data_IF_112505027005
#
_entry.id   IF_112505027005
#
_cell.length_a   1.000
_cell.length_b   1.000
_cell.length_c   1.000
_cell.angle_alpha   90.00
_cell.angle_beta   90.00
_cell.angle_gamma   90.00
#
_symmetry.space_group_name_H-M   'P 1'
#
loop_
_entity.id
_entity.type
_entity.pdbx_description
1 polymer ?
#
# COMPACT_ATOMS: atom_id res chain seq x y z
N UNK A 1 3.54 0.74 26.93
CA UNK A 1 2.81 2.13 26.80
C UNK A 1 1.90 2.22 27.82
N UNK A 2 1.50 3.70 28.34
CA UNK A 2 0.44 3.92 29.01
C UNK A 2 -1.25 4.60 28.75
N UNK A 3 -0.96 3.77 26.92
CA UNK A 3 -2.17 4.03 26.61
C UNK A 3 -3.94 3.52 26.78
N UNK A 4 -3.77 2.18 27.71
CA UNK A 4 -5.18 1.59 28.47
C UNK A 4 -4.84 2.00 29.61
N UNK A 5 -4.51 3.54 30.11
CA UNK A 5 -4.62 4.02 31.71
C UNK A 5 -5.56 4.88 31.37
N UNK A 6 -7.07 4.77 32.28
CA UNK A 6 -7.94 5.77 32.12
C UNK A 6 -6.75 7.41 32.91
N UNK A 7 -7.89 8.24 32.17
CA UNK A 7 -7.12 9.58 32.07
C UNK A 7 -8.62 10.19 33.07
N UNK A 8 -10.04 9.85 32.94
CA UNK A 8 -10.93 10.52 34.16
C UNK A 8 -11.50 9.22 34.77
N UNK A 9 -12.12 10.30 35.75
CA UNK A 9 -13.12 9.15 36.77
C UNK A 9 -14.06 8.32 36.29
N UNK A 10 -14.45 7.69 36.47
CA UNK A 10 -15.51 6.92 35.66
C UNK A 10 -17.04 7.64 36.22
N UNK A 11 -17.13 8.61 36.79
CA UNK A 11 -18.20 9.20 37.17
C UNK A 11 -18.06 10.54 36.33
N UNK A 12 -17.17 11.13 35.30
CA UNK A 12 -16.99 12.04 34.39
C UNK A 12 -18.08 11.79 33.27
N UNK A 13 -18.96 12.79 33.10
CA UNK A 13 -19.62 12.65 32.05
C UNK A 13 -19.06 12.61 30.58
N UNK A 14 -19.14 11.76 29.47
CA UNK A 14 -18.81 12.36 28.16
C UNK A 14 -19.01 12.80 27.12
N UNK A 15 -18.64 13.51 26.30
CA UNK A 15 -19.24 14.47 25.55
C UNK A 15 -19.02 13.08 24.07
N UNK A 16 -19.60 12.29 23.93
CA UNK A 16 -19.45 11.62 23.25
C UNK A 16 -19.80 11.65 21.33
N UNK A 17 -19.22 11.39 20.12
CA UNK A 17 -19.73 11.53 19.07
C UNK A 17 -20.90 10.40 19.27
N UNK A 18 -22.20 11.16 17.87
CA UNK A 18 -23.31 9.81 17.58
C UNK A 18 -22.30 8.39 17.29
N UNK A 19 -23.11 7.06 17.11
CA UNK A 19 -22.35 5.72 17.27
C UNK A 19 -22.82 5.48 15.59
N UNK A 20 -21.84 5.92 14.64
CA UNK A 20 -22.05 5.51 13.23
C UNK A 20 -22.96 4.50 12.78
N UNK A 21 -23.90 4.97 12.32
CA UNK A 21 -24.98 3.76 11.64
C UNK A 21 -24.26 2.38 11.22
N UNK A 22 -24.67 1.38 11.35
CA UNK A 22 -23.72 -0.20 10.74
C UNK A 22 -24.52 -0.15 9.74
N UNK A 23 -24.44 -0.45 8.58
CA UNK A 23 -24.84 -0.56 7.09
C UNK A 23 -24.18 -2.11 6.16
N UNK A 24 -23.20 -2.12 6.74
CA UNK A 24 -22.29 -3.57 5.71
C UNK A 24 -22.97 -4.94 6.81
N UNK A 25 -23.10 -5.46 5.77
CA UNK A 25 -23.49 -7.11 6.47
C UNK A 25 -22.62 -7.88 5.45
N UNK A 26 -22.12 -8.81 6.15
CA UNK A 26 -20.44 -9.51 5.11
C UNK A 26 -21.11 -11.22 6.14
N UNK A 27 -21.24 -11.62 4.71
CA UNK A 27 -21.98 -13.19 4.88
C UNK A 27 -20.90 -14.24 4.34
N UNK A 28 -20.47 -15.16 4.84
CA UNK A 28 -19.40 -16.75 4.49
C UNK A 28 -20.78 -16.76 3.03
N UNK A 29 -19.82 -17.35 2.10
CA UNK A 29 -20.55 -18.25 0.67
C UNK A 29 -19.99 -19.08 0.70
N UNK A 30 -20.77 -19.90 -0.04
CA UNK A 30 -20.36 -21.19 -0.87
C UNK A 30 -19.48 -21.40 -2.26
N UNK A 31 -19.58 -19.99 -2.73
CA UNK A 31 -19.23 -19.56 -4.26
C UNK A 31 -17.86 -19.72 -4.17
N UNK A 32 -17.68 -21.12 -5.05
CA UNK A 32 -16.08 -21.99 -5.16
C UNK A 32 -15.48 -21.11 -5.78
N UNK A 33 -15.50 -20.11 -6.07
CA UNK A 33 -14.26 -19.47 -7.24
C UNK A 33 -14.16 -17.87 -6.97
N UNK A 34 -13.32 -17.50 -6.05
CA UNK A 34 -12.63 -15.83 -5.74
C UNK A 34 -11.83 -15.48 -6.76
N UNK A 35 -11.73 -15.07 -8.12
CA UNK A 35 -10.70 -15.00 -8.74
C UNK A 35 -9.18 -14.68 -8.28
N UNK A 36 -8.00 -15.24 -7.47
CA UNK A 36 -6.89 -14.45 -6.84
C UNK A 36 -6.21 -13.86 -7.82
N UNK A 37 -6.14 -13.85 -9.12
CA UNK A 37 -5.11 -13.45 -10.45
C UNK A 37 -5.60 -11.84 -10.40
N UNK A 38 -6.92 -11.31 -10.19
CA UNK A 38 -7.35 -9.81 -9.55
C UNK A 38 -7.54 -9.98 -8.09
N UNK A 39 -6.86 -9.40 -7.21
CA UNK A 39 -6.71 -9.59 -5.90
C UNK A 39 -7.88 -8.25 -5.40
N UNK A 40 -7.61 -7.56 -6.13
CA UNK A 40 -8.31 -6.68 -5.99
C UNK A 40 -10.36 -6.72 -6.57
N UNK A 41 -10.50 -7.30 -7.18
CA UNK A 41 -11.73 -7.72 -7.66
C UNK A 41 -13.09 -6.58 -7.63
N UNK A 42 -12.44 -5.22 -8.27
CA UNK A 42 -13.32 -3.99 -8.02
C UNK A 42 -13.15 -3.47 -9.29
N UNK A 43 -14.86 -3.18 -9.51
CA UNK A 43 -14.47 -2.38 -10.84
C UNK A 43 -14.56 -0.51 -9.96
N UNK A 44 -13.38 -0.13 -8.94
CA UNK A 44 -13.59 1.28 -8.99
C UNK A 44 -12.09 1.66 -10.10
N UNK A 45 -12.40 2.97 -10.19
CA UNK A 45 -11.23 3.86 -10.86
C UNK A 45 -9.95 3.54 -10.41
N UNK A 46 -9.35 3.84 -11.65
CA UNK A 46 -7.11 3.46 -10.81
C UNK A 46 -7.38 5.33 -10.43
N UNK A 47 -6.87 5.31 -9.54
CA UNK A 47 -6.51 6.90 -9.35
C UNK A 47 -5.31 7.72 -10.57
N UNK A 48 -6.58 7.90 -11.22
CA UNK A 48 -5.06 9.14 -12.27
C UNK A 48 -4.76 7.89 -13.55
N UNK A 49 -5.57 6.76 -13.63
CA UNK A 49 -5.10 5.66 -14.65
C UNK A 49 -4.95 5.94 -15.88
N UNK A 50 -4.26 5.42 -16.81
CA UNK A 50 -4.85 5.36 -18.33
C UNK A 50 -4.41 4.29 -19.19
N UNK A 51 -3.96 3.17 -17.78
CA UNK A 51 -3.91 1.57 -18.44
C UNK A 51 -4.99 1.12 -17.63
N UNK A 52 -5.26 -0.38 -18.05
CA UNK A 52 -5.79 -1.12 -17.28
C UNK A 52 -4.09 -1.36 -15.98
N UNK A 53 -4.97 -2.22 -14.78
CA UNK A 53 -4.04 -2.89 -13.81
C UNK A 53 -3.07 -4.11 -15.07
N UNK A 54 -2.06 -3.98 -14.24
CA UNK A 54 -1.12 -5.07 -15.09
C UNK A 54 -0.47 -5.58 -13.83
N UNK A 55 -0.29 -7.24 -14.04
CA UNK A 55 0.65 -7.73 -13.64
C UNK A 55 2.17 -8.03 -14.24
N UNK A 56 3.29 -7.11 -13.54
CA UNK A 56 4.54 -6.71 -13.92
C UNK A 56 5.60 -7.75 -13.05
N UNK A 57 6.53 -8.30 -13.88
CA UNK A 57 7.88 -9.25 -13.39
C UNK A 57 8.52 -8.12 -12.27
N UNK A 58 9.14 -8.81 -11.60
CA UNK A 58 10.35 -7.84 -10.80
C UNK A 58 11.62 -8.89 -11.55
N UNK A 59 12.53 -8.33 -12.48
CA UNK A 59 13.45 -8.81 -13.53
C UNK A 59 14.75 -8.58 -12.63
N UNK A 60 15.16 -7.45 -11.68
CA UNK A 60 16.43 -7.28 -10.93
C UNK A 60 16.15 -5.67 -9.95
N UNK A 61 16.71 -5.68 -8.70
CA UNK A 61 16.75 -4.46 -8.01
C UNK A 61 18.37 -4.12 -7.84
N UNK A 62 18.21 -3.41 -6.94
CA UNK A 62 19.87 -2.91 -6.47
C UNK A 62 19.74 -1.94 -5.21
N UNK A 63 20.29 -2.08 -4.42
CA UNK A 63 20.84 -0.89 -3.36
C UNK A 63 21.30 0.27 -3.69
N UNK A 64 21.10 1.54 -3.96
CA UNK A 64 21.59 2.49 -4.58
C UNK A 64 22.54 3.20 -3.42
N UNK A 65 22.14 3.27 -2.38
CA UNK A 65 22.61 3.72 -1.05
C UNK A 65 23.77 2.80 -0.74
N UNK A 66 25.21 3.13 0.24
CA UNK A 66 26.23 2.74 0.94
C UNK A 66 26.38 3.59 2.07
N UNK A 67 26.47 3.13 3.47
CA UNK A 67 26.52 3.75 4.45
C UNK A 67 25.81 3.09 6.02
N UNK A 68 26.17 3.99 6.75
CA UNK A 68 24.66 3.88 8.22
C UNK A 68 24.17 5.01 8.38
N UNK A 69 24.63 5.31 7.34
CA UNK A 69 23.71 7.33 8.11
C UNK A 69 23.11 7.63 6.71
N UNK A 70 22.62 6.91 5.83
CA UNK A 70 21.56 6.83 4.81
C UNK A 70 20.43 6.50 4.42
N UNK A 71 19.11 6.51 3.94
CA UNK A 71 18.09 6.32 3.67
C UNK A 71 18.51 5.50 2.89
N UNK A 72 17.92 3.83 2.66
CA UNK A 72 18.23 3.01 1.60
C UNK A 72 17.30 3.54 0.66
N UNK A 73 18.24 3.42 -0.58
CA UNK A 73 17.13 3.61 -1.89
C UNK A 73 17.84 2.76 -2.87
N UNK A 74 16.44 2.11 -3.38
CA UNK A 74 16.52 1.15 -4.03
C UNK A 74 15.89 1.10 -5.67
N UNK A 75 16.59 0.54 -6.25
CA UNK A 75 16.56 0.88 -8.02
C UNK A 75 15.70 -0.58 -8.49
N UNK A 76 14.59 -0.93 -8.68
CA UNK A 76 13.99 -2.21 -8.98
C UNK A 76 12.90 -2.00 -10.72
N UNK A 77 13.72 -2.72 -11.13
CA UNK A 77 13.53 -3.41 -12.66
C UNK A 77 12.30 -4.18 -13.14
N UNK A 78 11.13 -3.81 -13.48
CA UNK A 78 9.93 -4.63 -13.77
C UNK A 78 9.68 -4.46 -15.52
N UNK A 79 9.54 -5.95 -15.77
CA UNK A 79 9.18 -6.36 -17.11
C UNK A 79 7.67 -5.87 -17.51
N UNK A 80 6.70 -5.03 -18.38
CA UNK A 80 5.30 -4.47 -18.20
C UNK A 80 4.88 -5.70 -19.69
N UNK A 81 5.83 -6.68 -19.93
CA UNK A 81 5.53 -7.33 -21.16
C UNK A 81 4.48 -6.54 -22.20
N UNK A 82 5.12 -5.42 -23.02
CA UNK A 82 4.59 -5.08 -24.00
C UNK A 82 3.19 -4.17 -23.84
N UNK A 83 2.57 -4.42 -22.69
CA UNK A 83 1.10 -4.25 -21.96
C UNK A 83 1.21 -2.62 -22.60
N UNK A 84 2.09 -1.23 -22.54
CA UNK A 84 1.91 -0.27 -22.63
C UNK A 84 3.29 0.57 -22.91
N UNK A 85 2.85 1.76 -23.67
CA UNK A 85 3.94 2.44 -24.29
C UNK A 85 4.10 3.85 -22.66
N UNK A 86 5.46 3.75 -22.75
CA UNK A 86 5.97 5.24 -21.92
C UNK A 86 6.54 6.30 -22.01
N UNK A 87 6.79 7.50 -21.80
CA UNK A 87 7.72 8.60 -22.20
C UNK A 87 8.53 8.85 -20.69
N UNK A 88 10.17 9.05 -20.91
CA UNK A 88 10.74 9.36 -19.51
C UNK A 88 9.76 10.48 -18.93
N UNK A 89 9.59 10.54 -17.52
CA UNK A 89 9.17 11.60 -16.84
C UNK A 89 7.56 11.01 -17.02
N UNK A 90 6.96 9.67 -17.55
CA UNK A 90 5.53 9.33 -16.57
C UNK A 90 5.84 8.38 -15.30
N UNK A 91 4.74 8.34 -14.71
CA UNK A 91 4.50 7.56 -13.55
C UNK A 91 3.73 6.30 -13.91
N UNK A 92 3.99 5.35 -12.49
CA UNK A 92 3.28 4.41 -12.45
C UNK A 92 2.60 4.29 -11.25
N UNK A 93 1.02 4.15 -11.10
CA UNK A 93 0.95 3.59 -9.76
C UNK A 93 0.80 2.32 -9.25
N UNK A 94 1.53 1.61 -8.16
CA UNK A 94 1.88 0.82 -8.05
C UNK A 94 0.90 0.24 -6.15
N UNK A 95 0.06 -1.02 -6.67
CA UNK A 95 -0.80 -1.60 -5.59
C UNK A 95 0.05 -2.26 -4.70
N UNK A 96 0.08 -1.86 -3.20
CA UNK A 96 1.16 -2.48 -2.35
C UNK A 96 0.26 -3.65 -2.12
N UNK A 97 0.58 -4.67 -0.99
CA UNK A 97 0.16 -5.19 0.10
C UNK A 97 0.30 -4.94 1.47
N UNK A 98 -0.30 -4.76 2.20
CA UNK A 98 -0.19 -5.00 3.79
C UNK A 98 0.59 -5.86 4.09
N UNK A 99 1.69 -5.79 5.11
CA UNK A 99 2.30 -7.09 5.60
C UNK A 99 1.60 -8.10 5.93
N UNK A 100 1.99 -9.22 5.71
CA UNK A 100 1.24 -10.37 6.12
C UNK A 100 1.25 -10.79 7.98
N UNK A 101 2.11 -10.51 8.43
CA UNK A 101 2.48 -10.46 9.97
C UNK A 101 0.88 -9.41 10.91
N UNK A 102 0.50 -8.14 10.26
CA UNK A 102 -0.24 -7.52 10.54
C UNK A 102 -1.73 -7.79 10.26
N UNK A 103 -1.83 -8.53 8.96
CA UNK A 103 -3.01 -9.04 8.65
C UNK A 103 -3.54 -10.30 9.14
N UNK A 104 -2.38 -11.54 9.24
CA UNK A 104 -2.74 -12.44 10.21
C UNK A 104 -2.61 -11.99 11.87
N UNK A 105 -2.57 -10.91 12.22
CA UNK A 105 -2.70 -10.49 13.58
C UNK A 105 -4.16 -9.87 13.83
N UNK A 106 -4.69 -9.34 12.72
CA UNK A 106 -6.07 -8.71 12.47
C UNK A 106 -7.48 -9.90 12.71
N UNK A 107 -6.66 -10.78 11.46
CA UNK A 107 -7.26 -12.01 11.05
C UNK A 107 -7.53 -13.00 12.44
N UNK A 108 -6.77 -13.14 13.30
CA UNK A 108 -6.72 -13.37 14.93
C UNK A 108 -7.59 -12.62 15.48
N UNK A 109 -7.56 -11.57 15.45
CA UNK A 109 -8.33 -10.31 16.75
C UNK A 109 -9.90 -10.72 16.46
N UNK A 110 -9.85 -10.35 14.68
CA UNK A 110 -11.75 -10.79 14.41
C UNK A 110 -12.05 -11.83 13.93
N UNK A 111 -11.62 -12.75 14.98
CA UNK A 111 -11.73 -14.54 15.09
C UNK A 111 -11.86 -15.08 13.48
N UNK A 112 -11.32 -14.79 12.68
CA UNK A 112 -11.23 -14.57 11.34
C UNK A 112 -10.32 -15.89 10.63
N UNK A 113 -9.04 -16.47 11.76
CA UNK A 113 -8.21 -17.39 11.23
C UNK A 113 -8.37 -18.75 10.34
N UNK A 114 -9.05 -19.03 11.24
CA UNK A 114 -9.65 -20.65 10.33
C UNK A 114 -10.10 -20.33 9.35
N UNK A 115 -10.85 -19.27 9.43
CA UNK A 115 -11.53 -18.75 7.85
C UNK A 115 -11.20 -17.88 6.92
N UNK A 116 -9.57 -17.72 6.93
CA UNK A 116 -9.89 -16.50 6.39
C UNK A 116 -9.73 -16.20 4.65
N UNK A 117 -9.16 -17.64 4.45
CA UNK A 117 -9.87 -17.99 2.60
C UNK A 117 -10.73 -18.35 2.07
N UNK A 118 -11.66 -18.55 3.37
CA UNK A 118 -13.27 -19.06 3.39
C UNK A 118 -13.56 -17.80 1.95
N UNK A 119 -14.83 -17.94 1.12
CA UNK A 119 -15.55 -16.62 0.60
C UNK A 119 -16.33 -15.81 0.96
N UNK A 120 -16.20 -14.86 1.48
CA UNK A 120 -17.46 -14.09 2.14
C UNK A 120 -18.04 -12.93 0.80
N UNK A 121 -19.66 -12.55 0.96
CA UNK A 121 -20.68 -11.84 0.04
C UNK A 121 -20.31 -10.29 1.07
N UNK A 122 -20.16 -9.36 0.42
CA UNK A 122 -19.95 -8.20 1.09
C UNK A 122 -21.53 -7.08 0.67
N UNK A 123 -22.28 -6.98 1.11
CA UNK A 123 -24.14 -6.51 1.00
C UNK A 123 -24.09 -5.01 1.75
N UNK A 124 -25.06 -4.64 1.92
CA UNK A 124 -25.71 -3.55 2.30
C UNK A 124 -27.12 -4.01 3.47
N UNK A 125 -26.73 -4.04 4.25
CA UNK A 125 -27.90 -4.18 5.54
C UNK A 125 -29.38 -4.36 5.18
N UNK A 126 -30.69 -5.06 4.41
CA UNK A 126 -31.95 -4.75 4.60
C UNK A 126 -32.15 -3.55 4.84
N UNK A 127 -32.61 -2.71 3.94
CA UNK A 127 -34.01 -1.61 4.68
C UNK A 127 -32.84 -0.31 4.84
N UNK A 128 -31.70 -0.27 4.50
CA UNK A 128 -31.02 0.91 4.51
C UNK A 128 -30.48 1.36 2.99
N UNK A 129 -30.62 2.91 2.99
CA UNK A 129 -30.28 3.02 1.68
C UNK A 129 -29.40 3.33 1.49
N UNK A 130 -27.75 3.18 2.17
CA UNK A 130 -26.73 3.63 1.50
C UNK A 130 -26.18 2.16 0.30
N UNK A 131 -25.00 3.12 0.01
CA UNK A 131 -24.06 2.37 -1.02
C UNK A 131 -23.31 1.73 -0.40
N UNK A 132 -22.11 0.55 -1.02
CA UNK A 132 -21.28 0.33 -0.62
C UNK A 132 -20.22 0.84 -1.65
N UNK A 133 -19.15 1.70 -0.56
CA UNK A 133 -17.85 2.33 -1.38
C UNK A 133 -18.12 1.19 -2.73
N UNK A 134 -17.17 1.80 -3.65
CA UNK A 134 -17.15 1.40 -4.88
C UNK A 134 -15.70 0.63 -5.20
N UNK A 135 -14.48 1.13 -4.16
CA UNK A 135 -13.66 0.12 -3.79
C UNK A 135 -13.72 -1.23 -3.06
N UNK A 136 -14.96 -1.29 -2.52
CA UNK A 136 -15.14 -2.79 -2.04
C UNK A 136 -16.15 -3.73 -3.29
N UNK A 137 -15.09 -5.01 -2.79
CA UNK A 137 -15.27 -6.04 -3.89
C UNK A 137 -16.62 -6.58 -3.03
N UNK A 138 -17.82 -7.31 -3.73
CA UNK A 138 -18.92 -8.05 -3.96
C UNK A 138 -18.47 -9.59 -3.12
N UNK A 139 -17.78 -10.02 -4.00
CA UNK A 139 -17.31 -11.32 -2.92
C UNK A 139 -15.84 -11.45 -2.58
N UNK A 140 -15.01 -11.68 -2.19
CA UNK A 140 -13.75 -11.69 -1.51
C UNK A 140 -13.23 -12.30 -0.49
N UNK A 141 -12.36 -12.65 0.18
CA UNK A 141 -11.95 -13.51 1.27
C UNK A 141 -11.11 -12.43 2.01
N UNK A 142 -11.52 -12.81 3.48
CA UNK A 142 -11.15 -12.39 4.67
C UNK A 142 -9.57 -11.47 4.76
N UNK A 143 -9.16 -12.06 4.24
CA UNK A 143 -7.51 -12.11 3.76
C UNK A 143 -7.21 -11.35 2.60
N UNK A 144 -8.09 -11.39 1.94
CA UNK A 144 -7.70 -10.41 0.31
C UNK A 144 -8.22 -8.70 1.05
N UNK A 145 -9.28 -9.00 1.76
CA UNK A 145 -9.94 -7.98 2.21
C UNK A 145 -8.54 -6.87 2.92
N UNK A 146 -8.48 -7.46 3.92
CA UNK A 146 -7.00 -6.87 4.67
C UNK A 146 -5.86 -6.98 4.28
N UNK A 147 -5.55 -7.82 3.55
CA UNK A 147 -3.76 -7.73 2.74
C UNK A 147 -4.23 -7.04 1.35
N UNK A 148 -5.19 -6.06 0.59
CA UNK A 148 -4.96 -5.20 -0.73
C UNK A 148 -6.21 -4.09 -0.82
N UNK A 149 -7.09 -4.96 0.40
CA UNK A 149 -8.08 -3.69 -0.01
C UNK A 149 -8.75 -2.66 1.09
N UNK A 150 -8.07 -3.17 2.16
CA UNK A 150 -8.31 -2.37 3.35
C UNK A 150 -6.87 -1.11 3.61
N UNK A 151 -6.79 0.30 3.96
CA UNK A 151 -5.95 0.57 4.55
C UNK A 151 -5.42 0.59 6.40
N UNK A 152 -5.14 -0.63 6.67
CA UNK A 152 -5.09 -0.89 8.21
C UNK A 152 -4.14 -0.15 8.74
N UNK A 153 -3.39 0.83 8.66
CA UNK A 153 -2.64 1.83 8.87
C UNK A 153 -3.17 2.75 8.99
N UNK A 154 -4.09 2.85 8.37
CA UNK A 154 -5.02 4.73 8.51
C UNK A 154 -4.80 4.89 9.70
N UNK A 155 -5.45 6.50 9.83
CA UNK A 155 -5.66 7.48 11.01
C UNK A 155 -6.75 6.69 11.46
N UNK A 156 -6.88 5.97 12.60
CA UNK A 156 -8.66 6.15 13.47
C UNK A 156 -9.22 7.50 13.55
N UNK A 157 -10.41 7.46 12.89
CA UNK A 157 -11.28 8.38 13.63
C UNK A 157 -12.02 8.25 14.46
N UNK A 158 -12.11 9.45 15.17
CA UNK A 158 -12.80 9.48 16.48
C UNK A 158 -14.47 8.15 16.37
N UNK A 159 -14.96 8.95 15.10
CA UNK A 159 -16.09 7.71 15.16
C UNK A 159 -15.95 6.35 15.15
N UNK A 160 -14.57 5.93 14.70
CA UNK A 160 -14.70 4.40 14.65
C UNK A 160 -13.88 4.19 15.86
N UNK A 161 -13.03 5.01 16.72
CA UNK A 161 -13.05 4.63 18.17
C UNK A 161 -14.22 4.57 18.92
N UNK A 162 -15.24 5.15 18.57
CA UNK A 162 -16.49 4.83 19.31
C UNK A 162 -17.10 4.18 18.90
N UNK A 163 -17.66 3.44 17.54
CA UNK A 163 -17.77 1.98 17.18
C UNK A 163 -17.26 1.02 17.95
N UNK A 164 -15.45 1.03 18.22
CA UNK A 164 -14.81 0.17 18.83
C UNK A 164 -15.56 -0.45 20.06
N UNK A 165 -15.88 0.91 20.69
CA UNK A 165 -16.57 1.11 22.28
C UNK A 165 -17.40 -0.72 22.39
N UNK A 166 -18.51 -0.35 21.02
CA UNK A 166 -19.78 -1.34 21.33
C UNK A 166 -18.85 -3.14 21.30
N UNK A 167 -17.91 -3.02 20.86
CA UNK A 167 -16.93 -4.45 20.57
C UNK A 167 -16.19 -4.77 21.70
N UNK A 168 -16.34 -4.10 23.04
CA UNK A 168 -15.48 -3.97 24.01
C UNK A 168 -15.65 -4.47 25.20
N UNK A 169 -15.98 -6.15 25.53
CA UNK A 169 -16.46 -6.10 26.91
C UNK A 169 -15.75 -5.58 27.98
N UNK A 170 -14.14 -5.16 28.37
CA UNK A 170 -13.93 -5.57 29.67
C UNK A 170 -14.32 -3.64 29.93
N UNK A 171 -14.95 -3.45 31.03
CA UNK A 171 -14.97 -1.61 31.37
C UNK A 171 -14.29 -1.12 31.02
N UNK A 172 -12.77 -1.51 31.62
CA UNK A 172 -12.08 -0.45 31.48
C UNK A 172 -11.64 -0.08 30.25
N UNK A 173 -11.58 -1.07 29.26
CA UNK A 173 -10.74 -0.97 28.21
C UNK A 173 -11.88 -0.51 26.93
N UNK A 174 -13.28 -0.75 27.70
CA UNK A 174 -14.29 -0.01 26.64
C UNK A 174 -14.51 1.75 26.78
N UNK A 175 -14.32 1.85 28.38
CA UNK A 175 -14.41 3.33 29.04
C UNK A 175 -12.87 3.81 28.42
N UNK A 176 -11.84 3.20 27.99
CA UNK A 176 -10.67 4.00 27.33
C UNK A 176 -10.90 4.42 25.71
N UNK A 177 -11.41 3.54 24.73
CA UNK A 177 -11.98 3.64 23.76
C UNK A 177 -12.73 5.17 23.71
N UNK A 178 -14.26 5.07 24.23
CA UNK A 178 -14.78 6.04 24.85
C UNK A 178 -14.17 7.11 24.67
N UNK A 179 -13.41 7.51 26.53
CA UNK A 179 -12.61 8.55 26.42
C UNK A 179 -11.90 9.10 25.26
N UNK A 180 -11.13 8.28 24.05
CA UNK A 180 -10.39 8.49 22.87
C UNK A 180 -11.29 9.25 22.19
N UNK A 181 -12.96 8.99 21.94
CA UNK A 181 -13.75 9.24 21.33
C UNK A 181 -14.39 10.77 21.61
N UNK A 182 -14.24 10.81 22.77
CA UNK A 182 -14.69 12.32 23.30
C UNK A 182 -14.33 13.37 23.04
N UNK A 183 -14.63 14.57 23.54
CA UNK A 183 -14.40 15.78 23.07
C UNK A 183 -13.17 15.94 24.46
N UNK A 184 -13.53 15.37 25.72
CA UNK A 184 -12.68 15.59 26.88
C UNK A 184 -11.38 14.84 26.69
N UNK A 185 -11.49 13.92 26.36
CA UNK A 185 -9.94 13.32 25.80
C UNK A 185 -9.41 13.33 24.56
N UNK A 186 -9.61 14.37 23.87
CA UNK A 186 -9.04 15.36 22.70
C UNK A 186 -7.25 15.26 22.55
N UNK A 187 -6.78 15.28 23.61
CA UNK A 187 -5.47 15.69 24.15
C UNK A 187 -4.99 14.12 24.27
N UNK A 188 -6.08 13.42 24.69
CA UNK A 188 -5.40 12.14 24.71
C UNK A 188 -5.15 11.20 23.09
N UNK A 189 -6.46 11.70 22.35
CA UNK A 189 -6.54 11.55 20.90
C UNK A 189 -5.39 11.81 20.03
N UNK A 190 -5.22 13.12 20.36
CA UNK A 190 -4.10 13.84 19.58
C UNK A 190 -2.86 13.19 19.73
N UNK A 191 -2.25 12.91 21.32
CA UNK A 191 -1.08 12.18 21.43
C UNK A 191 -0.94 10.79 20.81
N UNK A 192 -1.91 10.37 21.18
CA UNK A 192 -1.95 8.49 20.90
C UNK A 192 -1.88 8.13 19.52
N UNK A 193 -3.15 8.95 19.17
CA UNK A 193 -3.38 8.21 17.83
C UNK A 193 -2.76 9.51 16.10
N UNK A 194 -2.64 10.85 16.92
CA UNK A 194 -1.94 11.22 15.49
C UNK A 194 -1.05 11.50 16.12
N UNK A 195 0.00 12.18 17.21
CA UNK A 195 1.10 11.87 17.16
C UNK A 195 2.11 10.61 17.06
N UNK A 196 1.57 9.89 18.24
CA UNK A 196 2.08 8.85 17.78
C UNK A 196 2.00 8.00 17.28
N UNK A 197 0.54 8.20 16.13
CA UNK A 197 0.40 7.78 14.77
C UNK A 197 -0.06 5.72 15.54
N UNK A 198 -0.77 5.61 16.19
CA UNK A 198 -1.38 4.13 16.77
C UNK A 198 -2.31 3.81 15.66
N UNK A 199 -1.75 2.47 15.00
CA UNK A 199 -2.62 2.05 14.05
C UNK A 199 -4.13 1.04 14.90
N UNK A 200 -4.53 0.75 13.49
CA UNK A 200 -5.74 -0.21 14.51
C UNK A 200 -5.13 -1.50 15.07
N UNK A 201 -4.18 -2.28 14.74
CA UNK A 201 -3.70 -3.49 15.11
C UNK A 201 -2.90 -2.92 16.80
N UNK A 202 -2.35 -1.89 16.79
CA UNK A 202 -1.64 -1.36 18.03
C UNK A 202 -2.90 -0.95 18.88
N UNK A 203 -3.86 -0.41 18.64
CA UNK A 203 -5.16 -0.32 19.20
C UNK A 203 -5.79 -1.42 20.09
N UNK A 204 -5.79 -2.52 19.03
CA UNK A 204 -6.70 -3.56 19.40
C UNK A 204 -5.48 -4.61 20.47
N UNK A 205 -4.24 -4.51 19.97
CA UNK A 205 -3.26 -5.30 20.89
C UNK A 205 -3.50 -4.63 22.59
N UNK A 206 -3.50 -3.63 22.86
CA UNK A 206 -3.70 -2.62 24.00
C UNK A 206 -4.95 -2.94 24.10
N UNK A 207 -6.23 -3.32 23.53
CA UNK A 207 -7.23 -3.21 24.18
C UNK A 207 -8.09 -4.45 23.80
N UNK A 208 -7.50 -5.90 24.31
CA UNK A 208 -7.47 -7.07 24.06
C UNK A 208 -8.95 -7.90 24.08
N UNK A 209 -10.28 -7.12 24.91
CA UNK A 209 -11.31 -7.93 24.91
C UNK A 209 -12.44 -6.77 23.72
N UNK A 210 -11.65 -6.17 22.89
CA UNK A 210 -12.28 -5.61 21.49
C UNK A 210 -11.94 -6.66 20.69
N UNK A 211 -13.46 -7.34 20.33
CA UNK A 211 -13.35 -8.11 19.03
C UNK A 211 -14.18 -7.69 18.26
N UNK A 212 -13.93 -6.76 17.49
CA UNK A 212 -15.09 -5.81 16.19
C UNK A 212 -15.31 -7.27 14.86
N UNK A 213 -16.69 -6.97 14.74
CA UNK A 213 -16.73 -7.91 13.23
C UNK A 213 -16.16 -7.10 12.54
N UNK A 214 -15.81 -7.89 10.89
CA UNK A 214 -15.11 -7.42 9.70
C UNK A 214 -15.72 -6.31 8.66
N UNK A 215 -17.28 -6.45 8.98
CA UNK A 215 -18.32 -5.37 8.63
C UNK A 215 -18.09 -4.18 9.25
N UNK A 216 -17.40 -3.84 10.69
CA UNK A 216 -16.79 -2.56 11.31
C UNK A 216 -15.65 -1.84 10.41
N UNK A 217 -14.89 -3.11 10.24
CA UNK A 217 -13.25 -2.36 9.12
C UNK A 217 -13.85 -2.14 7.99
N UNK A 218 -14.99 -2.55 7.33
CA UNK A 218 -15.16 -2.16 5.88
C UNK A 218 -15.98 -0.35 6.14
N UNK A 219 -16.73 -0.19 6.98
CA UNK A 219 -17.21 0.67 7.64
C UNK A 219 -16.63 1.67 7.89
N UNK A 220 -15.07 2.06 8.10
CA UNK A 220 -14.76 2.67 8.76
C UNK A 220 -13.20 2.90 8.07
N UNK A 221 -12.60 1.84 7.77
CA UNK A 221 -11.10 1.81 7.28
C UNK A 221 -11.32 2.32 5.21
N UNK A 222 -10.52 3.38 4.83
CA UNK A 222 -10.49 4.00 3.65
C UNK A 222 -10.01 2.55 2.94
N UNK A 223 -10.00 2.46 1.51
CA UNK A 223 -9.08 1.80 0.38
C UNK A 223 -7.76 1.96 0.66
N UNK A 224 -6.72 1.05 0.88
CA UNK A 224 -5.66 0.66 0.05
C UNK A 224 -4.95 1.55 -0.71
N UNK A 225 -4.82 2.61 -0.62
CA UNK A 225 -4.37 3.53 -1.86
C UNK A 225 -2.91 2.72 -2.87
N UNK A 226 -2.91 2.90 -4.05
CA UNK A 226 -1.84 2.75 -4.84
C UNK A 226 -0.78 3.67 -4.92
N UNK A 227 0.64 3.22 -5.01
CA UNK A 227 1.80 4.72 -4.50
C UNK A 227 1.90 5.17 -5.94
N UNK A 228 2.71 6.19 -6.15
CA UNK A 228 3.05 6.92 -7.22
C UNK A 228 4.66 6.64 -7.03
N UNK A 229 4.51 6.19 -8.25
CA UNK A 229 6.65 6.39 -8.76
C UNK A 229 6.81 6.86 -9.37
N UNK A 230 7.81 7.57 -10.25
CA UNK A 230 7.98 7.86 -11.43
C UNK A 230 8.63 6.98 -11.77
N UNK A 231 8.91 6.82 -13.51
CA UNK A 231 9.81 6.11 -14.28
C UNK A 231 11.37 5.94 -14.45
N UNK A 232 11.83 5.76 -14.03
CA UNK A 232 13.01 5.96 -13.78
C UNK A 232 14.06 5.49 -14.99
N UNK A 233 13.49 4.71 -16.23
CA UNK A 233 14.38 4.77 -17.26
C UNK A 233 13.70 4.76 -18.87
N UNK A 234 13.91 4.57 -19.72
CA UNK A 234 13.71 5.00 -21.48
C UNK A 234 13.43 3.59 -22.16
N UNK A 235 12.18 3.93 -22.39
CA UNK A 235 11.66 2.21 -23.36
C UNK A 235 12.82 2.14 -24.32
N UNK A 236 14.10 3.56 -24.56
CA UNK A 236 15.13 3.42 -26.37
C UNK A 236 16.08 2.37 -25.28
N UNK A 237 16.16 2.56 -24.46
CA UNK A 237 17.19 1.69 -23.75
C UNK A 237 16.66 0.25 -22.76
N UNK A 238 15.89 0.29 -22.52
CA UNK A 238 15.13 -0.71 -21.27
C UNK A 238 13.91 -1.74 -22.10
N UNK A 239 13.24 -0.93 -23.75
CA UNK A 239 12.30 -2.00 -24.15
C UNK A 239 10.98 -1.96 -23.39
N UNK A 240 10.96 -3.14 -22.82
CA UNK A 240 9.75 -3.70 -22.19
C UNK A 240 9.81 -3.61 -21.13
N UNK A 241 11.24 -3.19 -20.58
CA UNK A 241 10.86 -2.85 -18.98
C UNK A 241 10.72 -1.35 -18.34
N UNK A 242 10.09 -1.28 -17.14
CA UNK A 242 10.79 0.41 -16.40
C UNK A 242 11.24 0.03 -15.33
N UNK A 243 12.26 1.26 -14.90
CA UNK A 243 12.89 1.21 -13.33
C UNK A 243 11.66 2.11 -12.98
N UNK A 244 11.76 1.65 -11.36
CA UNK A 244 11.07 2.44 -10.59
C UNK A 244 12.40 2.56 -9.33
N UNK A 245 12.72 4.36 -8.65
CA UNK A 245 13.70 4.36 -7.60
C UNK A 245 12.98 5.16 -6.14
N UNK A 246 13.53 4.56 -5.67
CA UNK A 246 12.58 4.86 -3.87
C UNK A 246 13.52 4.54 -2.67
N UNK A 247 12.52 5.27 -2.05
CA UNK A 247 13.43 5.31 -0.04
C UNK A 247 12.42 4.13 0.24
N UNK A 248 13.13 3.58 1.18
CA UNK A 248 12.54 2.96 2.13
C UNK A 248 11.78 3.70 2.91
N UNK A 249 10.79 3.77 3.08
CA UNK A 249 10.20 4.84 4.38
C UNK A 249 10.28 4.07 5.42
N UNK A 250 11.05 5.23 6.43
CA UNK A 250 10.20 4.24 7.91
C UNK A 250 9.78 5.30 8.61
N UNK A 251 8.65 4.97 9.29
CA UNK A 251 7.53 6.42 10.24
C UNK A 251 7.94 6.60 11.29
N UNK A 252 8.40 7.66 12.20
CA UNK A 252 9.06 7.81 13.57
C UNK A 252 8.88 6.27 14.43
N UNK A 253 8.10 5.89 14.71
CA UNK A 253 7.80 4.80 15.59
C UNK A 253 8.90 3.37 14.72
N UNK A 254 9.47 3.60 13.63
CA UNK A 254 10.41 2.35 13.43
C UNK A 254 9.51 1.52 12.45
N UNK A 255 8.75 1.60 12.13
CA UNK A 255 7.30 0.71 11.48
C UNK A 255 7.93 0.86 9.89
N UNK A 256 8.38 0.47 9.19
CA UNK A 256 8.55 0.85 7.59
C UNK A 256 7.00 0.65 6.77
N UNK A 257 7.48 1.61 5.97
CA UNK A 257 6.22 2.23 4.91
C UNK A 257 5.68 1.15 3.94
N UNK A 258 4.13 1.17 4.12
CA UNK A 258 3.55 -0.20 3.15
C UNK A 258 4.28 -0.36 2.16
N UNK A 259 4.37 0.45 0.96
CA UNK A 259 4.37 -0.29 -0.37
C UNK A 259 6.56 -0.25 -0.39
N UNK A 260 6.88 0.78 0.14
CA UNK A 260 8.22 0.89 0.18
C UNK A 260 9.36 -0.42 0.79
N UNK A 261 8.53 -1.36 1.71
CA UNK A 261 8.93 -2.38 2.36
C UNK A 261 8.24 -3.17 1.50
N UNK A 262 6.91 -3.24 0.93
CA UNK A 262 6.78 -4.18 -0.11
C UNK A 262 7.47 -4.41 -1.04
N UNK A 263 7.80 -3.52 -1.84
CA UNK A 263 9.05 -3.50 -3.04
C UNK A 263 9.67 -4.06 -1.99
N UNK A 264 10.48 -3.43 -1.54
CA UNK A 264 11.97 -4.00 -0.93
C UNK A 264 12.21 -5.86 -0.37
N UNK A 265 11.03 -5.92 -0.07
CA UNK A 265 10.66 -7.82 0.41
C UNK A 265 10.99 -8.52 -1.33
N UNK A 266 9.93 -7.90 -2.05
CA UNK A 266 9.93 -8.37 -3.51
C UNK A 266 10.97 -7.94 -4.14
N UNK A 267 12.12 -7.22 -4.00
CA UNK A 267 13.55 -7.56 -4.45
C UNK A 267 14.34 -8.92 -3.42
N UNK A 268 14.10 -8.98 -2.60
CA UNK A 268 15.22 -9.69 -1.64
C UNK A 268 15.05 -10.83 -1.99
N UNK A 269 13.47 -11.28 -2.40
CA UNK A 269 12.74 -12.70 -2.42
C UNK A 269 13.63 -13.01 -4.18
N UNK A 270 13.83 -11.70 -5.24
CA UNK A 270 14.57 -12.46 -6.42
C UNK A 270 16.03 -12.68 -6.15
N UNK A 271 16.51 -11.75 -5.06
CA UNK A 271 18.03 -11.89 -4.87
C UNK A 271 18.46 -13.21 -4.39
N UNK A 272 17.68 -13.78 -3.41
CA UNK A 272 18.23 -14.99 -2.81
C UNK A 272 17.78 -16.29 -3.83
N UNK A 273 16.61 -16.45 -4.41
CA UNK A 273 16.29 -17.24 -5.68
C UNK A 273 17.79 -16.92 -6.73
N UNK A 274 18.22 -15.68 -6.85
CA UNK A 274 19.27 -15.81 -8.09
C UNK A 274 19.87 -16.73 -7.33
N UNK A 275 20.46 -16.47 -6.22
CA UNK A 275 22.39 -16.87 -5.39
C UNK A 275 21.55 -18.36 -5.15
N UNK A 276 20.64 -18.85 -5.35
CA UNK A 276 19.96 -20.20 -5.06
C UNK A 276 20.64 -21.05 -6.62
N UNK A 277 19.86 -19.98 -7.34
CA UNK A 277 19.90 -20.99 -9.01
C UNK A 277 21.45 -21.06 -9.50
N UNK A 278 21.86 -19.72 -9.18
CA UNK A 278 23.56 -20.08 -9.61
C UNK A 278 24.11 -20.96 -8.67
N UNK A 279 23.92 -21.38 -7.14
CA UNK A 279 24.53 -22.55 -6.43
C UNK A 279 24.15 -23.98 -7.21
N UNK A 280 22.54 -24.08 -7.71
CA UNK A 280 21.95 -25.32 -8.09
C UNK A 280 21.97 -25.58 -9.03
N UNK A 281 22.14 -24.65 -10.40
CA UNK A 281 22.12 -25.63 -11.86
C UNK A 281 21.39 -26.06 -12.46
N UNK A 282 19.88 -25.90 -11.74
CA UNK A 282 18.65 -26.67 -12.27
C UNK A 282 17.15 -25.65 -12.68
N UNK A 283 16.82 -25.97 -13.92
CA UNK A 283 15.65 -25.60 -14.33
C UNK A 283 14.60 -26.37 -13.66
N UNK A 284 13.75 -25.21 -13.36
CA UNK A 284 12.79 -24.90 -12.67
C UNK A 284 11.57 -25.91 -12.66
N UNK A 285 10.50 -26.81 -11.49
CA UNK A 285 9.52 -27.59 -11.68
C UNK A 285 9.05 -27.61 -9.98
N UNK A 286 8.41 -26.09 -9.82
CA UNK A 286 7.36 -26.17 -8.84
C UNK A 286 7.46 -26.24 -7.53
N UNK A 287 6.22 -26.18 -6.64
CA UNK A 287 5.55 -24.69 -6.38
C UNK A 287 5.47 -23.92 -4.73
N UNK A 288 6.07 -23.08 -5.03
CA UNK A 288 5.09 -21.57 -3.94
C UNK A 288 5.52 -20.74 -4.35
N UNK A 289 4.97 -20.55 -5.81
CA UNK A 289 4.37 -18.60 -6.31
C UNK A 289 4.15 -17.53 -5.26
N UNK A 290 5.10 -17.30 -4.21
CA UNK A 290 5.31 -15.67 -3.87
C UNK A 290 5.20 -15.35 -5.20
N UNK A 291 4.48 -14.72 -5.62
CA UNK A 291 4.09 -13.92 -7.16
C UNK A 291 5.31 -13.25 -7.43
N UNK A 292 6.18 -12.73 -8.22
CA UNK A 292 7.27 -12.56 -8.61
C UNK A 292 6.73 -11.38 -9.41
N UNK A 293 4.96 -10.67 -9.24
CA UNK A 293 4.57 -9.99 -9.77
C UNK A 293 4.04 -8.78 -9.18
N UNK A 294 4.44 -7.35 -9.61
CA UNK A 294 3.91 -6.32 -8.67
C UNK A 294 2.31 -6.10 -9.67
N UNK A 295 1.42 -5.55 -9.25
CA UNK A 295 0.03 -4.76 -9.64
C UNK A 295 0.64 -3.83 -10.24
N UNK A 296 0.38 -2.94 -11.28
CA UNK A 296 0.76 -1.72 -11.81
C UNK A 296 0.24 -1.22 -12.47
N UNK A 297 -0.13 -0.21 -12.72
CA UNK A 297 -0.91 0.84 -13.71
C UNK A 297 -0.41 1.96 -14.35
N UNK A 298 -0.07 2.39 -15.61
CA UNK A 298 0.35 3.85 -16.03
C UNK A 298 -1.00 4.68 -15.30
N UNK A 299 -0.40 6.06 -15.25
CA UNK A 299 -0.96 6.99 -15.01
C UNK A 299 -1.07 8.61 -16.07
N UNK A 300 -2.01 9.54 -15.88
CA UNK A 300 -2.00 10.41 -16.25
C UNK A 300 -0.48 11.05 -16.87
N UNK A 301 0.05 11.46 -17.88
CA UNK A 301 1.14 11.61 -18.20
C UNK A 301 1.34 12.84 -17.56
N UNK A 302 2.55 13.39 -17.07
CA UNK A 302 2.58 14.56 -16.53
C UNK A 302 3.31 15.61 -17.66
N UNK A 303 3.32 16.83 -17.65
CA UNK A 303 3.53 18.06 -18.15
C UNK A 303 5.13 17.79 -18.17
N UNK A 304 5.62 16.83 -17.70
CA UNK A 304 7.44 16.80 -16.97
C UNK A 304 8.14 16.09 -18.52
N UNK A 305 7.69 16.86 -19.51
CA UNK A 305 8.75 16.39 -20.79
C UNK A 305 9.75 17.08 -20.94
N UNK A 306 10.73 16.33 -22.13
CA UNK A 306 11.48 17.06 -22.78
C UNK A 306 11.08 18.01 -23.65
N UNK A 307 11.92 18.98 -23.55
CA UNK A 307 11.23 20.16 -25.01
C UNK A 307 11.47 19.19 -26.44
N UNK A 308 10.66 19.27 -27.73
CA UNK A 308 11.18 18.87 -28.80
C UNK A 308 10.42 20.38 -29.79
N UNK A 309 11.33 20.74 -30.30
CA UNK A 309 13.05 20.32 -30.78
C UNK A 309 13.86 20.39 -29.10
N UNK A 310 14.80 20.09 -28.94
CA UNK A 310 16.21 20.48 -28.20
C UNK A 310 16.68 21.84 -28.42
N UNK A 311 15.91 23.09 -28.33
CA UNK A 311 16.51 24.67 -29.28
C UNK A 311 17.67 25.47 -28.00
N UNK A 312 17.70 24.63 -26.45
CA UNK A 312 18.25 25.24 -25.35
C UNK A 312 18.38 24.62 -24.83
N UNK A 313 19.76 24.61 -23.99
CA UNK A 313 20.17 23.85 -22.99
C UNK A 313 18.80 23.74 -21.65
N UNK A 314 19.24 22.70 -20.61
CA UNK A 314 18.62 21.94 -19.92
C UNK A 314 19.00 22.11 -18.47
N UNK A 315 17.48 22.99 -17.62
CA UNK A 315 18.26 22.79 -16.45
C UNK A 315 17.52 21.76 -15.38
N UNK A 316 18.22 20.80 -15.04
CA UNK A 316 17.56 19.74 -13.89
C UNK A 316 17.79 19.76 -12.36
N UNK A 317 17.15 19.75 -11.76
CA UNK A 317 17.12 19.74 -10.23
C UNK A 317 16.29 18.93 -9.50
N UNK A 318 17.29 18.02 -8.83
CA UNK A 318 16.42 16.70 -8.36
C UNK A 318 17.14 16.04 -7.18
N UNK A 319 17.28 16.57 -6.13
CA UNK A 319 17.86 16.41 -5.03
C UNK A 319 17.15 14.49 -4.59
N UNK A 320 18.09 13.90 -4.02
CA UNK A 320 17.67 12.54 -3.62
C UNK A 320 17.12 11.41 -4.39
N UNK A 321 15.92 11.03 -4.53
CA UNK A 321 15.30 10.34 -5.36
C UNK A 321 14.09 10.83 -6.07
N UNK A 322 14.58 12.43 -6.18
CA UNK A 322 13.76 13.24 -7.36
C UNK A 322 14.98 13.31 -8.58
N UNK A 323 15.97 12.54 -8.56
CA UNK A 323 16.88 12.42 -9.78
C UNK A 323 16.14 11.20 -10.35
N UNK A 324 15.14 10.38 -10.11
CA UNK A 324 14.83 9.07 -10.79
C UNK A 324 14.01 9.64 -12.55
N UNK A 325 13.39 11.07 -12.72
CA UNK A 325 12.95 11.25 -14.13
C UNK A 325 13.88 11.65 -14.76
N UNK A 326 15.19 11.72 -14.36
CA UNK A 326 16.27 12.75 -15.20
C UNK A 326 16.85 11.00 -15.85
N UNK A 327 17.03 9.72 -15.12
CA UNK A 327 17.72 8.86 -15.45
C UNK A 327 17.50 8.87 -16.72
N UNK A 328 15.78 8.04 -17.36
CA UNK A 328 15.31 7.89 -18.20
C UNK A 328 15.49 8.99 -19.29
N UNK A 329 15.55 10.29 -18.82
CA UNK A 329 15.60 11.49 -19.76
C UNK A 329 17.04 11.26 -20.67
N UNK A 330 18.34 11.33 -19.37
CA UNK A 330 19.45 11.42 -20.10
C UNK A 330 20.12 10.24 -21.07
N UNK A 331 18.85 9.31 -20.75
CA UNK A 331 19.49 7.92 -21.70
C UNK A 331 18.72 8.58 -23.30
N UNK A 332 17.73 8.93 -22.79
CA UNK A 332 17.03 9.40 -24.19
C UNK A 332 17.53 10.45 -24.86
N UNK A 333 18.56 11.67 -24.37
CA UNK A 333 18.79 12.11 -24.93
C UNK A 333 20.47 11.67 -25.88
N UNK A 334 21.12 11.01 -25.02
CA UNK A 334 22.48 10.52 -25.43
C UNK A 334 21.89 9.42 -27.02
N UNK A 335 20.73 8.84 -27.16
CA UNK A 335 20.84 8.32 -28.26
C UNK A 335 20.04 9.12 -29.63
N UNK A 336 20.25 10.09 -28.95
CA UNK A 336 20.26 11.58 -29.99
C UNK A 336 21.53 11.89 -30.07
N UNK A 337 22.62 11.27 -30.38
CA UNK A 337 23.92 11.88 -30.86
C UNK A 337 23.42 12.12 -32.39
N UNK A 338 23.68 13.47 -32.52
CA UNK A 338 23.79 13.84 -33.97
C UNK A 338 25.39 13.78 -34.48
N UNK A 339 25.25 12.61 -35.50
CA UNK A 339 26.75 12.80 -36.12
C UNK A 339 27.86 13.76 -36.40
N UNK A 340 27.87 14.38 -35.83
CA UNK A 340 28.67 16.54 -36.43
C UNK A 340 29.06 16.66 -35.01
N UNK A 341 29.62 16.27 -34.64
CA UNK A 341 30.25 16.17 -33.45
C UNK A 341 31.71 15.45 -33.01
N UNK A 342 32.25 14.72 -34.33
CA UNK A 342 33.54 14.61 -34.12
C UNK A 342 34.26 15.90 -33.95
N UNK A 343 34.52 16.53 -32.62
CA UNK A 343 35.85 18.20 -32.69
C UNK A 343 36.97 16.76 -32.45
N UNK A 344 37.79 17.20 -34.06
CA UNK A 344 39.26 16.92 -33.77
C UNK A 344 39.70 17.99 -32.78
N UNK A 345 40.38 17.29 -32.05
CA UNK A 345 41.35 18.35 -30.77
C UNK A 345 42.55 16.85 -31.20
N UNK A 346 43.60 17.99 -31.97
CA UNK A 346 45.07 17.35 -32.11
C UNK A 346 45.75 15.79 -31.58
#
# INVERSE_FOLDING_TARGET
>A
MEFSKLIFEPTVDLKLPPVPVSFIEVVFSDVQKIDLDDPLCTSAPLPFGISPLIQSEVVSGRLLTRGDDVKETFELSLDIKEQFSYLPGDSVGVFPQNPLAEVNQLLKRLGLDEQKNAPIEITVKKGVKKKLPIYLPLVSTPKIILESVLEIRGILKKGFLRSLAEYTTEYKEKRRLLELSSIEGAAEYDKYILQQGLTLSDVLTEIPSCVPPLSLLLEHLPRLMPRAYSIASSPLSCGKRINIVFNLVVTPRGRMGVCSSWLKNKFEDVDDLSKKFEKMGVQDSSPTRTSKTIPLFFRKPSNFRIPTPIDAPLILIGPGTGVAPFIGKSISSSSFTNPFYESKVN
#
